data_IF_899933852578
#
_entry.id   IF_899933852578
#
_cell.length_a   1.000
_cell.length_b   1.000
_cell.length_c   1.000
_cell.angle_alpha   90.00
_cell.angle_beta   90.00
_cell.angle_gamma   90.00
#
_symmetry.space_group_name_H-M   'P 1'
#
loop_
_entity.id
_entity.type
_entity.pdbx_description
1 polymer ?
#
# COMPACT_ATOMS: atom_id res chain seq x y z
N UNK A 1 11.05 20.77 -0.66
CA UNK A 1 10.76 19.07 0.01
C UNK A 1 10.39 18.20 -0.29
N UNK A 2 11.66 17.16 -0.90
CA UNK A 2 10.94 16.03 -1.59
C UNK A 2 9.53 15.15 -1.26
N UNK A 3 9.09 14.51 -2.15
CA UNK A 3 7.96 13.68 -1.69
C UNK A 3 7.61 12.67 -2.33
N UNK A 4 7.46 11.99 -2.06
CA UNK A 4 7.25 9.99 -2.15
C UNK A 4 5.73 9.85 -1.90
N UNK A 5 5.24 9.56 -2.37
CA UNK A 5 3.80 9.04 -2.88
C UNK A 5 3.91 7.09 -2.99
N UNK A 6 2.89 6.89 -1.76
CA UNK A 6 2.86 5.73 -1.82
C UNK A 6 1.12 5.51 -1.58
N UNK A 7 0.93 4.20 -2.67
CA UNK A 7 -0.16 3.15 -2.01
C UNK A 7 -0.36 2.54 -0.41
N UNK A 8 -1.28 2.74 0.10
CA UNK A 8 -1.43 2.09 1.86
C UNK A 8 -1.08 0.47 1.26
N UNK A 9 -1.11 0.03 0.54
CA UNK A 9 -1.14 -1.56 -0.01
C UNK A 9 0.97 -1.99 -0.26
N UNK A 10 1.32 -0.48 -0.59
CA UNK A 10 2.55 -0.71 -1.39
C UNK A 10 3.44 -0.92 0.03
N UNK A 11 2.98 0.24 0.96
CA UNK A 11 4.07 0.53 2.44
C UNK A 11 3.88 -0.38 3.18
N UNK A 12 2.45 -1.52 3.11
CA UNK A 12 2.15 -2.35 4.12
C UNK A 12 3.16 -3.96 3.49
N UNK A 13 2.70 -3.88 2.34
CA UNK A 13 3.57 -5.49 1.89
C UNK A 13 5.08 -5.09 1.37
N UNK A 14 5.47 -3.80 0.91
CA UNK A 14 7.27 -3.86 1.06
C UNK A 14 7.64 -4.00 2.70
N UNK A 15 7.45 -3.73 3.83
CA UNK A 15 7.77 -3.47 5.26
C UNK A 15 7.12 -5.17 5.79
N UNK A 16 6.01 -5.47 5.19
CA UNK A 16 5.22 -6.72 6.15
C UNK A 16 5.29 -8.06 5.54
N UNK A 17 5.19 -8.05 4.47
CA UNK A 17 5.23 -9.36 3.24
C UNK A 17 6.53 -10.19 4.00
N UNK A 18 5.90 -11.36 4.32
CA UNK A 18 7.35 -12.48 4.55
C UNK A 18 6.48 -13.78 3.69
N UNK A 19 7.38 -14.46 3.58
CA UNK A 19 7.33 -15.56 2.58
C UNK A 19 7.97 -15.65 1.77
N UNK A 20 7.95 -16.94 0.25
CA UNK A 20 9.09 -17.11 -0.50
C UNK A 20 8.33 -15.98 -1.65
N UNK A 21 8.55 -15.92 -2.66
CA UNK A 21 8.21 -15.10 -3.42
C UNK A 21 7.68 -16.15 -4.35
N UNK A 22 6.24 -16.64 -4.66
CA UNK A 22 5.62 -17.82 -5.25
C UNK A 22 5.51 -17.05 -7.03
N UNK A 23 6.47 -17.53 -7.83
CA UNK A 23 6.29 -17.36 -9.11
C UNK A 23 5.20 -18.04 -9.63
N UNK A 24 4.10 -18.93 -9.23
CA UNK A 24 3.29 -19.31 -9.51
C UNK A 24 1.69 -18.08 -10.26
N UNK A 25 1.69 -18.26 -11.34
CA UNK A 25 0.87 -16.93 -11.66
C UNK A 25 -0.57 -17.74 -11.97
N UNK A 26 -1.00 -16.89 -10.53
CA UNK A 26 -2.38 -16.82 -10.40
C UNK A 26 -3.28 -16.17 -11.50
N UNK A 27 -4.08 -16.72 -12.06
CA UNK A 27 -4.00 -15.75 -13.52
C UNK A 27 -5.48 -14.55 -13.43
N UNK A 28 -5.77 -13.94 -14.27
CA UNK A 28 -6.90 -13.13 -14.12
C UNK A 28 -8.16 -13.43 -13.79
N UNK A 29 -8.15 -14.64 -13.80
CA UNK A 29 -9.46 -15.07 -13.52
C UNK A 29 -9.83 -14.86 -11.95
N UNK A 30 -9.07 -15.23 -10.89
CA UNK A 30 -8.95 -14.42 -9.49
C UNK A 30 -8.98 -13.53 -9.29
N UNK A 31 -8.40 -12.53 -9.75
CA UNK A 31 -8.31 -11.06 -9.48
C UNK A 31 -9.74 -10.93 -9.91
N UNK A 32 -10.56 -11.13 -11.12
CA UNK A 32 -11.63 -11.07 -11.52
C UNK A 32 -12.84 -11.29 -10.59
N UNK A 33 -12.74 -12.48 -10.18
CA UNK A 33 -13.54 -13.27 -8.82
C UNK A 33 -13.16 -12.69 -7.71
N UNK A 34 -11.97 -12.01 -7.30
CA UNK A 34 -12.02 -11.23 -5.89
C UNK A 34 -13.06 -9.88 -5.89
N UNK A 35 -12.40 -9.67 -7.29
CA UNK A 35 -13.31 -7.97 -7.05
C UNK A 35 -14.83 -8.15 -7.88
N UNK A 36 -15.22 -8.89 -8.15
CA UNK A 36 -16.63 -9.33 -7.81
C UNK A 36 -17.41 -9.84 -6.57
N UNK A 37 -16.56 -10.62 -5.85
CA UNK A 37 -16.87 -10.95 -4.56
C UNK A 37 -16.89 -10.03 -3.53
N UNK A 38 -15.75 -8.95 -3.62
CA UNK A 38 -15.82 -7.60 -3.00
C UNK A 38 -17.31 -6.69 -2.89
N UNK A 39 -17.80 -6.97 -4.51
CA UNK A 39 -18.77 -5.67 -4.84
C UNK A 39 -20.18 -6.59 -4.24
N UNK A 40 -20.15 -7.99 -4.50
CA UNK A 40 -21.03 -8.57 -3.86
C UNK A 40 -21.26 -8.60 -2.13
N UNK A 41 -20.16 -8.69 -1.62
CA UNK A 41 -20.09 -8.55 0.30
C UNK A 41 -20.62 -6.87 0.50
N UNK A 42 -19.91 -6.32 -0.24
CA UNK A 42 -20.33 -4.56 0.21
C UNK A 42 -21.60 -3.93 -0.12
N UNK A 43 -22.24 -4.91 -1.38
CA UNK A 43 -23.59 -4.41 -1.95
C UNK A 43 -25.14 -5.08 -0.41
N UNK A 44 -23.99 -6.34 -0.53
CA UNK A 44 -24.88 -6.83 0.83
C UNK A 44 -25.16 -6.67 2.25
N UNK A 45 -24.10 -5.60 2.55
CA UNK A 45 -24.03 -4.93 3.88
C UNK A 45 -24.92 -3.74 3.95
N UNK A 46 -26.01 -3.31 2.82
CA UNK A 46 -26.86 -2.90 2.96
C UNK A 46 -26.60 -1.42 3.24
N UNK A 47 -27.75 -0.59 3.57
CA UNK A 47 -27.38 0.86 3.83
C UNK A 47 -26.76 1.40 5.07
N UNK A 48 -25.37 2.71 5.18
CA UNK A 48 -24.59 2.93 6.08
C UNK A 48 -23.39 2.37 5.88
N UNK A 49 -23.37 1.44 4.85
CA UNK A 49 -22.50 0.90 4.30
C UNK A 49 -21.12 1.83 3.01
N UNK A 50 -20.30 2.25 3.44
CA UNK A 50 -19.49 2.87 2.27
C UNK A 50 -18.45 2.27 1.67
N UNK A 51 -18.90 1.80 0.28
CA UNK A 51 -17.74 1.03 -0.60
C UNK A 51 -17.03 1.87 -1.07
N UNK A 52 -15.20 1.03 -1.13
CA UNK A 52 -14.36 1.62 -2.01
C UNK A 52 -14.01 2.96 -1.67
N UNK A 53 -13.76 3.74 -0.17
CA UNK A 53 -13.59 4.83 0.42
C UNK A 53 -12.18 4.98 0.14
N UNK A 54 -11.66 6.25 -0.97
CA UNK A 54 -10.78 6.78 -0.93
C UNK A 54 -10.11 7.91 0.27
N UNK A 55 -9.10 6.78 0.78
CA UNK A 55 -8.37 8.19 1.98
C UNK A 55 -7.07 8.51 1.44
N UNK A 56 -6.34 9.50 2.31
CA UNK A 56 -5.07 10.03 1.44
C UNK A 56 -4.45 11.00 2.54
N UNK A 57 -3.36 11.10 2.98
CA UNK A 57 -2.55 11.52 4.70
C UNK A 57 -1.37 12.03 3.97
N UNK A 58 -1.20 13.35 4.28
CA UNK A 58 0.23 13.66 4.51
C UNK A 58 0.93 13.53 5.80
N UNK A 59 1.78 13.04 5.47
CA UNK A 59 3.13 13.27 6.60
C UNK A 59 4.18 13.11 6.16
N UNK A 60 5.27 14.33 7.25
CA UNK A 60 6.48 14.40 7.54
C UNK A 60 7.30 13.54 8.39
N UNK A 61 8.65 13.21 7.57
CA UNK A 61 9.64 12.41 8.45
C UNK A 61 11.24 12.70 7.86
N UNK A 62 11.32 13.51 8.74
CA UNK A 62 12.86 13.96 8.35
C UNK A 62 13.34 14.68 7.23
N UNK A 63 12.46 15.93 6.92
CA UNK A 63 12.47 16.69 5.60
C UNK A 63 11.73 15.65 4.65
N UNK A 64 11.38 14.43 4.62
CA UNK A 64 10.62 14.03 3.35
C UNK A 64 9.05 13.94 3.59
N UNK A 65 8.34 14.46 2.87
CA UNK A 65 6.82 14.20 2.35
C UNK A 65 6.59 12.90 2.17
N UNK A 66 5.53 12.51 2.58
CA UNK A 66 4.41 10.81 2.62
C UNK A 66 3.42 11.55 2.15
N UNK A 67 3.17 11.71 1.13
CA UNK A 67 1.43 11.08 0.37
C UNK A 67 0.78 9.43 0.61
N UNK A 68 0.52 9.33 1.76
CA UNK A 68 -0.27 7.75 1.77
C UNK A 68 -1.70 7.60 1.28
N UNK A 69 -1.83 7.16 0.11
CA UNK A 69 -3.39 6.66 -0.46
C UNK A 69 -3.57 5.52 -0.69
N UNK A 70 -4.91 5.34 -0.44
CA UNK A 70 -5.68 4.25 -0.98
C UNK A 70 -7.02 4.12 -0.86
N UNK A 71 -8.10 2.86 -1.12
CA UNK A 71 -9.36 2.85 -0.62
C UNK A 71 -9.24 1.83 -0.06
N UNK A 72 -9.87 2.42 1.34
CA UNK A 72 -10.71 1.42 2.12
C UNK A 72 -11.94 0.30 1.62
N UNK A 73 -12.02 -0.84 1.34
CA UNK A 73 -13.00 -1.55 0.86
C UNK A 73 -14.42 -1.19 1.51
N UNK A 74 -14.69 -1.20 3.07
CA UNK A 74 -15.84 -0.39 3.46
C UNK A 74 -15.56 0.57 4.54
N UNK A 75 -16.64 1.31 5.00
CA UNK A 75 -16.72 2.12 6.72
C UNK A 75 -17.99 2.14 6.77
N UNK A 76 -18.33 1.78 7.71
CA UNK A 76 -19.84 1.97 8.28
C UNK A 76 -19.70 2.00 9.95
N UNK A 77 -20.74 2.47 10.23
CA UNK A 77 -21.13 2.45 12.04
C UNK A 77 -21.71 1.32 11.90
N UNK A 78 -21.23 0.74 13.26
CA UNK A 78 -22.10 -0.36 13.67
C UNK A 78 -23.80 -0.28 14.61
N UNK A 79 -23.74 -0.85 15.08
CA UNK A 79 -25.11 -0.33 16.09
C UNK A 79 -24.61 0.45 17.48
N UNK A 80 -23.54 0.24 17.80
CA UNK A 80 -23.35 0.80 19.19
C UNK A 80 -22.96 2.20 18.72
N UNK A 81 -22.67 2.40 17.66
CA UNK A 81 -22.28 3.56 16.72
C UNK A 81 -20.86 3.93 16.88
N UNK A 82 -20.10 2.71 16.87
CA UNK A 82 -18.69 2.79 16.47
C UNK A 82 -18.38 2.54 14.81
N UNK A 83 -17.18 3.34 14.51
CA UNK A 83 -16.97 3.42 13.46
C UNK A 83 -16.11 2.26 12.62
N UNK A 84 -16.60 1.45 11.86
CA UNK A 84 -15.53 0.27 11.60
C UNK A 84 -15.06 0.30 9.77
N UNK A 85 -13.86 0.08 10.12
CA UNK A 85 -13.42 -0.44 8.77
C UNK A 85 -13.13 -1.50 8.33
N UNK A 86 -13.83 -1.91 7.46
CA UNK A 86 -13.67 -3.34 6.40
C UNK A 86 -12.40 -3.73 5.89
N UNK A 87 -11.97 -4.73 5.67
CA UNK A 87 -10.52 -5.07 4.72
C UNK A 87 -11.59 -6.32 4.50
N UNK A 88 -11.66 -6.30 3.33
CA UNK A 88 -12.11 -7.95 2.49
C UNK A 88 -11.30 -8.59 1.93
N UNK A 89 -11.20 -9.55 2.14
CA UNK A 89 -9.90 -10.55 1.47
C UNK A 89 -10.78 -12.28 0.82
N UNK A 90 -10.71 -12.58 -0.37
CA UNK A 90 -11.14 -13.83 -1.02
C UNK A 90 -9.61 -14.57 -0.52
N UNK A 91 -9.85 -16.08 -0.04
CA UNK A 91 -8.84 -17.06 -0.05
C UNK A 91 -9.79 -18.29 -0.18
N UNK A 92 -8.74 -19.00 -0.62
CA UNK A 92 -8.88 -20.80 -1.17
C UNK A 92 -8.20 -21.58 -0.24
N UNK A 93 -8.17 -20.79 0.86
CA UNK A 93 -7.32 -21.77 2.71
C UNK A 93 -8.71 -22.44 2.94
N UNK A 94 -8.16 -23.91 2.91
CA UNK A 94 -9.38 -24.10 4.30
C UNK A 94 -10.03 -23.41 5.31
N UNK A 95 -11.25 -23.21 5.55
CA UNK A 95 -11.89 -22.85 6.13
C UNK A 95 -11.27 -23.03 7.59
N UNK A 96 -10.93 -23.74 8.61
CA UNK A 96 -10.10 -23.86 9.42
C UNK A 96 -8.75 -23.52 9.40
N UNK A 97 -8.12 -23.40 8.41
CA UNK A 97 -6.99 -22.84 8.69
C UNK A 97 -6.76 -21.44 8.20
N UNK A 98 -8.17 -20.62 8.32
CA UNK A 98 -8.41 -18.84 7.92
C UNK A 98 -8.20 -18.73 9.82
N UNK A 99 -7.53 -17.51 10.24
CA UNK A 99 -6.84 -17.28 11.41
C UNK A 99 -7.13 -15.84 11.27
N UNK A 100 -7.37 -15.17 12.30
CA UNK A 100 -6.99 -13.45 12.02
C UNK A 100 -5.25 -12.96 12.15
N UNK A 101 -4.73 -14.25 12.15
CA UNK A 101 -3.34 -13.56 12.15
C UNK A 101 -2.60 -14.35 10.62
N UNK A 102 -3.20 -15.03 10.12
CA UNK A 102 -2.99 -15.89 8.85
C UNK A 102 -2.13 -14.86 7.91
N UNK A 103 -2.39 -13.24 7.89
CA UNK A 103 -1.31 -12.78 7.10
C UNK A 103 -1.54 -11.12 7.53
N UNK A 104 -0.43 -11.03 8.37
CA UNK A 104 0.04 -9.59 9.04
C UNK A 104 -0.66 -8.39 8.02
N UNK A 105 -0.35 -8.34 6.93
CA UNK A 105 -0.58 -7.77 6.12
C UNK A 105 -2.04 -6.94 5.91
N UNK A 106 -2.82 -7.94 6.14
CA UNK A 106 -4.55 -7.76 5.91
C UNK A 106 -4.68 -6.56 7.33
N UNK A 107 -4.24 -7.06 8.31
CA UNK A 107 -4.49 -6.21 9.64
C UNK A 107 -3.70 -4.43 9.71
N UNK A 108 -2.60 -4.69 8.68
CA UNK A 108 -2.08 -3.78 8.69
C UNK A 108 -2.93 -2.77 7.71
N UNK A 109 -2.85 -2.64 6.56
CA UNK A 109 -3.85 -2.20 6.02
C UNK A 109 -5.01 -1.55 6.15
N UNK A 110 -5.66 -2.12 7.30
CA UNK A 110 -6.90 -1.92 8.21
C UNK A 110 -6.19 -0.94 8.98
N UNK A 111 -5.57 -0.99 9.63
CA UNK A 111 -5.22 0.00 10.79
C UNK A 111 -4.59 0.88 10.12
N UNK A 112 -3.97 0.96 8.59
CA UNK A 112 -3.41 2.52 8.56
C UNK A 112 -4.88 2.83 7.67
N UNK A 113 -5.47 2.54 7.05
CA UNK A 113 -6.80 2.88 6.93
C UNK A 113 -7.56 3.62 7.90
N UNK A 114 -7.60 2.84 8.75
CA UNK A 114 -8.18 3.34 10.44
C UNK A 114 -7.01 4.36 10.78
N UNK A 115 -6.31 4.62 10.93
CA UNK A 115 -5.38 5.83 11.05
C UNK A 115 -5.55 7.36 10.51
N UNK A 116 -5.57 7.07 9.11
CA UNK A 116 -6.26 8.18 7.90
C UNK A 116 -7.75 8.84 8.42
N UNK A 117 -8.23 7.63 8.70
CA UNK A 117 -9.47 7.79 8.65
C UNK A 117 -10.43 9.13 10.08
N UNK A 118 -9.90 8.07 10.95
CA UNK A 118 -9.79 8.26 12.31
C UNK A 118 -9.10 10.04 12.50
N UNK A 119 -8.16 10.22 11.78
CA UNK A 119 -7.51 11.57 11.82
C UNK A 119 -8.70 12.60 11.28
N UNK A 120 -9.19 12.22 10.36
CA UNK A 120 -9.75 12.68 8.98
C UNK A 120 -10.71 13.40 9.82
N UNK A 121 -11.69 12.77 10.58
CA UNK A 121 -13.29 12.56 10.94
C UNK A 121 -13.20 13.04 12.29
N UNK A 122 -11.82 13.03 12.98
CA UNK A 122 -11.23 13.49 14.46
C UNK A 122 -12.35 12.32 15.86
N UNK A 123 -12.21 10.94 15.12
CA UNK A 123 -12.51 10.01 16.09
C UNK A 123 -11.62 10.05 17.15
N UNK A 124 -11.67 9.43 18.36
CA UNK A 124 -10.72 8.64 19.21
C UNK A 124 -10.53 7.33 19.14
N UNK A 125 -11.25 6.82 18.38
CA UNK A 125 -11.02 5.21 17.98
C UNK A 125 -11.92 4.85 17.05
N UNK A 126 -11.27 3.43 16.43
CA UNK A 126 -12.20 2.81 15.34
C UNK A 126 -11.80 1.29 16.02
N UNK A 127 -12.99 0.46 14.87
CA UNK A 127 -13.09 -1.31 15.08
C UNK A 127 -12.24 -1.22 13.08
N UNK A 128 -11.34 -1.93 13.36
CA UNK A 128 -10.62 -2.73 12.15
C UNK A 128 -11.75 -3.82 12.19
N UNK A 129 -12.20 -4.40 10.93
CA UNK A 129 -12.32 -5.74 10.66
C UNK A 129 -11.93 -6.81 9.26
N UNK A 130 -11.34 -7.40 9.54
CA UNK A 130 -11.05 -8.23 8.17
C UNK A 130 -12.42 -9.50 8.23
N UNK A 131 -12.73 -9.08 6.73
CA UNK A 131 -13.58 -10.22 6.03
C UNK A 131 -13.11 -10.94 5.24
N UNK A 132 -12.77 -12.33 5.74
CA UNK A 132 -12.21 -13.26 4.64
C UNK A 132 -13.73 -14.00 4.13
N UNK A 133 -13.28 -14.11 2.58
CA UNK A 133 -14.59 -14.85 2.13
C UNK A 133 -13.90 -16.38 1.31
N UNK A 134 -14.22 -17.50 1.54
CA UNK A 134 -13.20 -18.83 1.47
C UNK A 134 -14.30 -19.27 0.02
N UNK A 135 -13.61 -19.31 -1.29
CA UNK A 135 -14.14 -19.25 -2.45
C UNK A 135 -14.87 -20.88 -2.75
N UNK A 136 -14.30 -21.53 -2.00
CA UNK A 136 -14.74 -22.53 -2.31
C UNK A 136 -15.93 -23.80 -1.52
N UNK A 137 -16.10 -22.87 -0.57
CA UNK A 137 -17.66 -23.00 0.32
C UNK A 137 -17.89 -21.63 0.42
N UNK A 138 -17.98 -20.57 0.28
CA UNK A 138 -18.84 -19.38 0.15
C UNK A 138 -19.17 -18.85 2.03
N UNK A 139 -17.58 -19.53 3.01
CA UNK A 139 -18.02 -18.98 4.01
C UNK A 139 -17.43 -17.51 4.16
N UNK A 140 -17.92 -17.16 5.00
CA UNK A 140 -17.53 -16.03 5.36
C UNK A 140 -16.96 -15.83 6.68
N UNK A 141 -15.85 -15.28 7.18
CA UNK A 141 -15.62 -15.21 8.30
C UNK A 141 -14.78 -13.93 8.82
N UNK A 142 -15.19 -13.08 10.00
CA UNK A 142 -14.93 -11.88 10.60
C UNK A 142 -13.95 -11.54 11.69
N UNK A 143 -13.39 -10.99 11.33
CA UNK A 143 -11.90 -10.78 12.94
C UNK A 143 -12.19 -8.94 13.50
N UNK A 144 -12.03 -8.85 14.45
CA UNK A 144 -12.64 -7.43 14.94
C UNK A 144 -11.92 -7.17 15.72
N UNK A 145 -11.11 -5.98 15.76
CA UNK A 145 -10.00 -5.60 16.72
C UNK A 145 -10.47 -4.23 17.05
N UNK A 146 -10.81 -3.33 18.28
CA UNK A 146 -10.71 -2.13 18.83
C UNK A 146 -9.38 -1.53 18.77
N UNK A 147 -9.23 -0.35 18.15
CA UNK A 147 -8.15 0.88 18.35
C UNK A 147 -8.47 1.98 18.25
N UNK A 148 -7.62 2.39 19.44
CA UNK A 148 -7.50 3.88 19.40
C UNK A 148 -7.06 4.57 18.64
N UNK A 149 -7.25 5.60 18.31
CA UNK A 149 -6.17 6.85 17.21
C UNK A 149 -4.81 6.88 17.35
N UNK A 150 -4.84 7.20 18.42
CA UNK A 150 -3.54 6.96 19.11
C UNK A 150 -2.49 5.80 18.60
N UNK A 151 -3.32 4.56 19.30
CA UNK A 151 -2.22 3.39 18.27
C UNK A 151 -1.99 3.22 17.14
N UNK A 152 -3.53 3.92 16.07
CA UNK A 152 -3.11 4.07 14.73
C UNK A 152 -2.27 4.21 14.19
N UNK A 153 -2.09 5.58 14.97
CA UNK A 153 -1.00 7.15 14.48
C UNK A 153 0.04 6.55 14.93
N UNK A 154 0.54 5.66 16.04
CA UNK A 154 1.94 4.96 16.53
C UNK A 154 2.09 4.47 15.14
N UNK A 155 1.54 3.44 14.73
CA UNK A 155 1.46 2.40 14.15
C UNK A 155 2.00 2.58 12.70
N UNK A 156 1.05 3.76 11.90
CA UNK A 156 1.63 4.72 10.55
C UNK A 156 3.12 4.94 10.87
N UNK A 157 3.15 5.59 11.92
CA UNK A 157 4.80 6.64 12.29
C UNK A 157 5.55 5.21 11.87
N UNK A 158 5.29 4.16 12.80
CA UNK A 158 6.63 2.89 13.02
C UNK A 158 6.76 2.62 11.17
N UNK A 159 5.70 2.33 10.37
CA UNK A 159 5.95 2.20 9.17
C UNK A 159 6.47 2.82 7.94
N UNK A 160 5.66 4.19 8.50
CA UNK A 160 7.01 5.26 7.78
C UNK A 160 8.28 4.88 7.89
N UNK A 161 8.49 4.96 9.49
CA UNK A 161 10.41 5.48 9.88
C UNK A 161 10.66 4.15 9.33
N UNK A 162 10.32 2.93 9.20
CA UNK A 162 10.78 2.07 8.80
C UNK A 162 11.19 1.99 7.51
N UNK A 163 10.11 2.90 6.17
CA UNK A 163 10.53 3.11 5.24
C UNK A 163 11.40 3.91 4.78
N UNK A 164 11.45 5.06 5.77
CA UNK A 164 12.65 6.27 5.66
C UNK A 164 13.90 5.91 5.02
N UNK A 165 14.89 4.87 4.65
CA UNK A 165 16.01 4.46 4.27
C UNK A 165 15.78 4.17 3.16
N UNK A 166 15.21 3.60 2.70
CA UNK A 166 14.44 3.13 1.26
C UNK A 166 13.70 4.14 0.59
N UNK A 167 13.24 5.22 1.65
CA UNK A 167 12.89 6.45 0.80
C UNK A 167 13.97 7.48 0.68
N UNK A 168 15.09 7.67 1.12
CA UNK A 168 16.04 8.16 1.34
C UNK A 168 16.81 7.86 -0.08
N UNK A 169 17.14 6.49 -0.42
CA UNK A 169 17.95 5.78 -1.36
C UNK A 169 17.20 6.27 -2.88
N UNK A 170 15.85 5.79 -2.41
CA UNK A 170 15.40 6.41 -3.60
C UNK A 170 15.37 7.81 -4.14
N UNK A 171 15.22 8.65 -3.67
CA UNK A 171 15.42 10.12 -3.56
C UNK A 171 17.13 10.39 -4.12
N UNK A 172 17.86 9.89 -3.27
CA UNK A 172 19.65 10.14 -3.65
C UNK A 172 19.80 9.24 -5.17
N UNK A 173 18.99 8.33 -5.45
CA UNK A 173 19.04 7.43 -6.62
C UNK A 173 18.20 8.08 -7.72
N UNK A 174 17.11 9.17 -7.97
CA UNK A 174 16.60 9.85 -8.75
C UNK A 174 17.11 11.26 -9.03
N UNK A 175 18.05 12.03 -7.60
CA UNK A 175 19.59 12.84 -7.79
C UNK A 175 20.13 12.40 -9.01
N UNK A 176 21.07 11.14 -9.07
CA UNK A 176 21.62 10.87 -9.59
C UNK A 176 21.78 10.33 -10.86
N UNK A 177 20.26 9.85 -11.10
CA UNK A 177 19.62 9.58 -12.79
C UNK A 177 19.57 11.10 -13.32
N UNK A 178 19.08 11.97 -12.85
CA UNK A 178 18.63 13.49 -13.25
C UNK A 178 19.75 13.84 -13.49
N UNK A 179 20.89 13.80 -12.66
CA UNK A 179 21.92 14.47 -13.18
C UNK A 179 22.86 13.64 -14.33
N UNK A 180 23.08 12.36 -14.28
CA UNK A 180 23.51 11.95 -15.28
C UNK A 180 22.46 11.48 -16.76
N UNK A 181 21.44 11.85 -16.54
CA UNK A 181 20.41 12.43 -18.05
C UNK A 181 21.38 13.62 -18.66
N UNK A 182 20.72 15.16 -17.45
CA UNK A 182 21.46 16.13 -18.06
C UNK A 182 22.82 15.88 -18.73
N UNK A 183 23.58 15.48 -17.93
CA UNK A 183 24.99 15.51 -18.65
C UNK A 183 25.01 14.65 -20.49
N UNK A 184 24.28 13.85 -20.21
CA UNK A 184 23.88 13.32 -21.60
C UNK A 184 23.34 14.11 -22.61
N UNK A 185 22.03 14.87 -22.16
CA UNK A 185 21.97 15.80 -22.69
C UNK A 185 22.57 17.07 -23.46
N UNK A 186 23.46 17.27 -22.54
CA UNK A 186 24.76 18.27 -23.25
C UNK A 186 25.70 17.76 -23.80
N UNK A 187 26.34 16.69 -23.64
CA UNK A 187 27.41 15.98 -24.68
C UNK A 187 26.47 15.66 -25.92
N UNK A 188 24.70 15.60 -26.33
CA UNK A 188 24.21 15.16 -27.56
C UNK A 188 23.88 16.93 -27.72
N UNK A 189 23.95 17.93 -27.24
CA UNK A 189 24.00 19.22 -27.98
C UNK A 189 25.48 19.53 -28.56
N UNK A 190 26.05 18.97 -27.99
CA UNK A 190 27.97 19.01 -28.34
C UNK A 190 28.25 18.50 -29.67
N UNK A 191 27.29 17.38 -30.34
CA UNK A 191 27.40 16.82 -31.62
C UNK A 191 27.89 15.36 -31.34
N UNK A 192 27.28 14.99 -30.00
CA UNK A 192 27.52 13.82 -29.92
C UNK A 192 26.84 12.44 -30.07
N UNK A 193 26.67 11.50 -30.66
CA UNK A 193 25.67 10.41 -31.25
C UNK A 193 25.41 9.62 -29.99
N UNK A 194 24.16 9.06 -29.55
CA UNK A 194 24.03 7.68 -29.01
C UNK A 194 25.05 6.79 -28.91
N UNK A 195 25.62 6.43 -30.37
CA UNK A 195 26.71 5.55 -30.43
C UNK A 195 27.88 5.65 -30.20
N UNK A 196 28.21 7.35 -29.96
CA UNK A 196 29.23 7.59 -29.46
C UNK A 196 29.78 7.73 -28.22
N UNK A 197 28.47 7.60 -27.41
CA UNK A 197 28.27 7.19 -25.74
C UNK A 197 28.31 5.53 -25.19
N UNK A 198 27.95 5.42 -26.29
CA UNK A 198 28.10 3.83 -25.92
C UNK A 198 29.45 3.01 -26.37
N UNK A 199 30.33 2.31 -25.35
CA UNK A 199 31.84 1.87 -25.92
C UNK A 199 31.41 0.82 -26.71
N UNK A 200 32.65 0.08 -27.25
CA UNK A 200 32.49 -0.41 -28.88
C UNK A 200 32.23 -1.83 -28.23
N UNK A 201 31.73 -1.80 -26.45
CA UNK A 201 30.94 -2.86 -25.96
C UNK A 201 29.68 -3.24 -25.41
N UNK A 202 28.99 -2.15 -26.03
CA UNK A 202 27.55 -1.45 -25.96
C UNK A 202 27.29 -1.24 -24.12
N UNK A 203 28.64 -0.53 -23.40
CA UNK A 203 28.35 -0.47 -22.55
C UNK A 203 28.41 1.09 -22.21
N UNK A 204 27.69 1.96 -21.12
CA UNK A 204 27.88 3.05 -20.60
C UNK A 204 29.43 2.91 -20.80
N UNK A 205 29.60 4.58 -21.38
CA UNK A 205 30.82 4.90 -21.16
C UNK A 205 31.12 5.68 -20.14
N UNK A 206 31.75 5.81 -18.54
CA UNK A 206 31.97 6.32 -17.20
C UNK A 206 32.65 8.35 -17.86
N UNK A 207 31.77 8.92 -18.09
CA UNK A 207 32.51 10.16 -18.43
C UNK A 207 32.48 11.19 -16.94
N UNK A 208 33.65 10.85 -16.26
CA UNK A 208 34.14 12.24 -15.61
C UNK A 208 33.88 13.53 -16.08
N UNK A 209 33.08 13.61 -15.78
CA UNK A 209 33.20 15.74 -15.81
C UNK A 209 33.86 15.82 -14.56
N UNK A 210 34.88 16.86 -15.13
CA UNK A 210 36.06 17.77 -14.60
C UNK A 210 35.19 18.98 -13.80
#
# INVERSE_FOLDING_TARGET
MPTIRLSVRELVEFLLRTGSIDSRFTGFDRANEGARIHRRLQKAAGEGYSAEVFLTAERTMEGIGFTIEGRADGIFTDEDGTVVIDEIKTTAAPADAITEDMNPCHWAQGMVYGAIYSAQESLSAVDVRLTYYQLDTDRILRFVRHFSRQELEQFLHKLLHRYLPWAQHQLAWQETRSGSLTAMELLMMNGYTYSDLLGRSGKPLSVKVD
#
